data_IF_134676314884
#
_entry.id   IF_134676314884
#
_cell.length_a   1.000
_cell.length_b   1.000
_cell.length_c   1.000
_cell.angle_alpha   90.00
_cell.angle_beta   90.00
_cell.angle_gamma   90.00
#
_symmetry.space_group_name_H-M   'P 1'
#
loop_
_entity.id
_entity.type
_entity.pdbx_description
1 polymer ?
#
# COMPACT_ATOMS: atom_id res chain seq x y z
N UNK A 1 -11.13 -2.10 -2.18
CA UNK A 1 -11.12 -2.70 -3.61
C UNK A 1 -9.25 -2.98 -3.67
N UNK A 2 -9.25 -4.64 -3.56
CA UNK A 2 -7.64 -4.72 -4.04
C UNK A 2 -8.23 -5.00 -5.63
N UNK A 3 -6.51 -4.27 -5.99
CA UNK A 3 -6.53 -4.05 -7.50
C UNK A 3 -4.97 -4.31 -8.04
N UNK A 4 -4.98 -5.33 -8.91
CA UNK A 4 -3.02 -6.22 -9.43
C UNK A 4 -3.13 -5.43 -10.62
N UNK A 5 -4.02 -4.41 -11.28
CA UNK A 5 -3.94 -3.41 -12.13
C UNK A 5 -4.56 -2.11 -12.33
N UNK A 6 -3.91 -1.11 -13.42
CA UNK A 6 -4.34 0.23 -13.42
C UNK A 6 -5.78 0.34 -13.72
N UNK A 7 -5.90 -0.53 -14.58
CA UNK A 7 -7.50 -0.62 -15.35
C UNK A 7 -8.40 -0.93 -14.40
N UNK A 8 -7.87 -1.96 -13.09
CA UNK A 8 -8.95 -2.42 -12.24
C UNK A 8 -9.25 -1.20 -11.11
N UNK A 9 -7.80 -0.54 -10.92
CA UNK A 9 -8.15 0.38 -10.11
C UNK A 9 -8.73 2.02 -10.49
N UNK A 10 -8.85 2.03 -11.51
CA UNK A 10 -9.45 3.08 -11.88
C UNK A 10 -11.07 2.34 -11.78
N UNK A 11 -11.52 1.51 -12.63
CA UNK A 11 -12.96 1.29 -12.58
C UNK A 11 -13.15 0.91 -11.18
N UNK A 12 -12.73 0.00 -10.06
CA UNK A 12 -13.35 0.31 -8.68
C UNK A 12 -13.08 1.93 -8.17
N UNK A 13 -12.36 2.81 -8.57
CA UNK A 13 -13.03 4.48 -8.15
C UNK A 13 -13.68 4.68 -9.02
N UNK A 14 -14.19 4.82 -9.58
CA UNK A 14 -15.03 4.90 -10.77
C UNK A 14 -15.98 4.61 -10.42
N UNK A 15 -16.41 2.72 -9.56
CA UNK A 15 -17.36 2.50 -9.01
C UNK A 15 -17.86 2.80 -8.03
N UNK A 16 -17.35 3.64 -7.07
CA UNK A 16 -17.39 4.13 -6.05
C UNK A 16 -16.32 4.08 -4.69
N UNK A 17 -15.76 3.05 -4.87
CA UNK A 17 -14.76 2.66 -3.82
C UNK A 17 -13.94 3.56 -3.13
N UNK A 18 -13.93 3.75 -1.85
CA UNK A 18 -13.46 4.48 -0.83
C UNK A 18 -11.75 4.71 -0.83
N UNK A 19 -11.31 3.33 -0.63
CA UNK A 19 -9.95 2.60 -0.40
C UNK A 19 -10.21 1.93 -2.06
N UNK A 20 -8.56 2.13 -2.78
CA UNK A 20 -8.12 1.27 -3.78
C UNK A 20 -7.17 0.86 -3.03
N UNK A 21 -6.79 -0.66 -2.98
CA UNK A 21 -5.24 -1.51 -2.93
C UNK A 21 -4.90 -1.56 -3.53
N UNK A 22 -3.87 -1.08 -4.25
CA UNK A 22 -2.48 -1.78 -4.91
C UNK A 22 -1.66 -3.04 -4.65
N UNK A 23 -1.93 -4.20 -5.08
CA UNK A 23 -1.69 -5.51 -5.05
C UNK A 23 -0.01 -5.22 -5.65
N UNK A 24 0.93 -6.36 -5.11
CA UNK A 24 1.93 -6.37 -5.62
C UNK A 24 2.74 -5.82 -6.74
N UNK A 25 2.48 -4.30 -6.68
CA UNK A 25 3.37 -3.56 -7.59
C UNK A 25 4.52 -3.21 -7.36
N UNK A 26 4.95 -2.68 -8.69
CA UNK A 26 6.47 -2.07 -8.15
C UNK A 26 6.44 -0.83 -7.74
N UNK A 27 7.53 -0.52 -7.48
CA UNK A 27 7.20 0.97 -6.76
C UNK A 27 7.13 1.95 -7.96
N UNK A 28 7.89 1.86 -9.07
CA UNK A 28 7.74 2.62 -10.10
C UNK A 28 6.39 2.83 -10.46
N UNK A 29 5.64 1.31 -10.69
CA UNK A 29 4.19 0.91 -11.52
C UNK A 29 2.95 1.63 -10.32
N UNK A 30 3.47 1.24 -9.04
CA UNK A 30 2.87 1.63 -8.06
C UNK A 30 2.59 3.68 -8.04
N UNK A 31 3.69 4.20 -8.25
CA UNK A 31 3.48 5.69 -8.28
C UNK A 31 3.07 5.78 -9.49
N UNK A 32 3.10 5.39 -10.54
CA UNK A 32 1.87 6.17 -11.60
C UNK A 32 0.46 5.59 -11.60
N UNK A 33 0.39 4.12 -11.16
CA UNK A 33 -0.88 4.12 -11.07
C UNK A 33 -1.83 4.79 -9.39
N UNK A 34 -0.91 5.36 -8.54
CA UNK A 34 -1.56 6.33 -7.06
C UNK A 34 -1.76 7.46 -8.35
N UNK A 35 -0.91 8.37 -8.65
CA UNK A 35 -0.88 9.50 -9.49
C UNK A 35 -2.23 9.49 -10.33
N UNK A 36 -2.66 8.29 -11.48
CA UNK A 36 -3.58 8.46 -12.47
C UNK A 36 -4.70 8.11 -10.97
N UNK A 37 -5.04 7.65 -10.39
CA UNK A 37 -6.01 7.36 -9.93
C UNK A 37 -6.34 8.54 -8.99
N UNK A 38 -5.50 9.30 -8.12
CA UNK A 38 -5.64 10.28 -7.58
C UNK A 38 -5.99 11.72 -8.72
N UNK A 39 -5.28 12.34 -9.52
CA UNK A 39 -5.78 12.79 -10.69
C UNK A 39 -7.47 12.86 -10.91
N UNK A 40 -7.75 11.19 -11.01
CA UNK A 40 -9.49 11.15 -11.42
C UNK A 40 -10.12 11.28 -10.91
N UNK A 41 -9.82 10.38 -9.21
CA UNK A 41 -10.59 10.27 -8.10
C UNK A 41 -10.10 10.83 -6.94
N UNK A 42 -9.71 11.86 -6.60
CA UNK A 42 -8.85 13.17 -5.38
C UNK A 42 -9.20 12.36 -4.26
N UNK A 43 -10.55 12.29 -3.66
CA UNK A 43 -11.16 11.38 -2.39
C UNK A 43 -10.78 9.90 -2.52
N UNK A 44 -10.39 9.35 -3.33
CA UNK A 44 -9.89 7.99 -2.96
C UNK A 44 -8.74 7.61 -2.55
N UNK A 45 -8.65 6.82 -1.37
CA UNK A 45 -7.34 6.78 -0.52
C UNK A 45 -6.87 5.42 -1.21
N UNK A 46 -5.09 5.23 -1.30
CA UNK A 46 -4.29 4.55 -2.43
C UNK A 46 -3.82 3.89 -1.11
N UNK A 47 -3.65 2.68 -1.33
CA UNK A 47 -3.10 1.60 -0.37
C UNK A 47 -2.22 0.95 -0.98
N UNK A 48 -0.60 0.47 -0.66
CA UNK A 48 -0.13 -0.62 -1.36
C UNK A 48 0.39 -1.47 -0.19
N UNK A 49 0.19 -2.45 -1.17
CA UNK A 49 0.58 -3.41 -0.35
C UNK A 49 0.91 -4.93 -1.26
N UNK A 50 1.83 -5.74 -0.36
CA UNK A 50 2.29 -7.30 -1.29
C UNK A 50 3.80 -7.18 -1.41
N UNK A 51 4.48 -8.08 -0.58
CA UNK A 51 6.19 -8.11 -0.38
C UNK A 51 6.69 -6.96 0.12
N UNK A 52 6.51 -5.93 0.69
CA UNK A 52 7.18 -4.57 1.45
C UNK A 52 7.17 -5.22 3.11
N UNK A 53 8.97 -4.62 2.20
CA UNK A 53 9.70 -5.11 3.81
C UNK A 53 9.95 -3.35 4.34
N UNK A 54 11.00 -3.56 5.67
CA UNK A 54 11.08 -2.52 6.24
C UNK A 54 12.99 -1.60 5.23
N UNK A 55 13.35 -2.41 4.39
CA UNK A 55 14.10 -2.14 3.41
C UNK A 55 13.47 -1.66 2.51
N UNK A 56 12.26 -2.00 1.63
CA UNK A 56 11.72 -1.24 0.82
C UNK A 56 10.75 -0.64 0.70
N UNK A 57 10.37 -0.26 2.20
CA UNK A 57 9.14 0.72 2.08
C UNK A 57 9.64 2.05 1.80
N UNK A 58 10.34 2.57 2.16
CA UNK A 58 10.81 3.94 1.29
C UNK A 58 10.90 4.18 0.03
N UNK A 59 10.82 2.78 -0.65
CA UNK A 59 10.50 3.05 -2.08
C UNK A 59 9.35 3.30 -2.93
N UNK A 60 8.27 2.67 -1.92
CA UNK A 60 6.84 2.79 -1.60
C UNK A 60 6.06 4.02 -1.17
N UNK A 61 6.68 5.01 -0.38
CA UNK A 61 6.11 5.68 0.09
C UNK A 61 5.81 7.06 -1.19
N UNK A 62 4.77 7.83 -1.05
CA UNK A 62 4.76 8.69 -1.97
C UNK A 62 3.85 9.29 -1.80
N UNK A 63 3.55 10.98 -2.37
CA UNK A 63 2.45 12.26 -2.13
C UNK A 63 1.53 11.41 -2.54
N UNK A 64 1.01 10.58 -3.28
CA UNK A 64 -0.18 9.82 -3.73
C UNK A 64 -0.50 8.66 -3.11
N UNK A 65 0.73 8.37 -2.24
CA UNK A 65 -0.37 6.71 -1.57
C UNK A 65 -0.48 6.73 -0.27
N UNK A 66 -1.70 6.80 0.33
CA UNK A 66 -2.20 7.24 1.62
C UNK A 66 -1.46 6.19 2.97
N UNK A 67 -1.59 4.88 2.44
CA UNK A 67 -1.44 3.75 3.49
C UNK A 67 -0.46 3.06 2.96
N UNK A 68 0.39 2.15 3.70
CA UNK A 68 0.88 0.98 3.36
C UNK A 68 1.03 -0.14 4.25
N UNK A 69 0.80 -1.19 4.18
CA UNK A 69 0.07 -2.35 4.91
C UNK A 69 1.69 -3.49 4.54
N UNK A 70 1.82 -3.93 5.76
CA UNK A 70 3.18 -4.61 5.76
C UNK A 70 3.18 -6.21 6.68
N UNK A 71 2.93 -7.12 6.09
CA UNK A 71 2.45 -8.67 6.88
C UNK A 71 3.45 -8.69 7.57
N UNK A 72 4.99 -8.15 7.41
CA UNK A 72 6.10 -8.81 7.96
C UNK A 72 5.79 -7.95 9.74
N UNK A 73 5.34 -6.94 9.72
CA UNK A 73 4.81 -6.46 10.98
C UNK A 73 4.01 -7.32 12.21
N UNK A 74 3.65 -8.35 11.97
CA UNK A 74 2.83 -9.44 12.87
C UNK A 74 3.25 -10.77 12.19
N UNK A 75 3.22 -11.39 10.97
CA UNK A 75 3.93 -12.90 10.83
C UNK A 75 5.44 -12.74 10.93
N UNK A 76 6.35 -11.25 10.98
CA UNK A 76 7.23 -11.87 10.54
C UNK A 76 8.18 -11.29 11.60
N UNK A 77 7.71 -10.22 13.18
CA UNK A 77 7.74 -9.49 13.75
C UNK A 77 8.78 -10.12 14.90
N UNK A 78 10.43 -10.51 15.08
CA UNK A 78 10.75 -11.28 16.68
C UNK A 78 10.54 -10.37 18.04
N UNK A 79 10.31 -11.53 18.58
CA UNK A 79 9.82 -11.06 20.41
C UNK A 79 11.02 -10.44 21.02
N UNK A 80 10.74 -9.26 21.83
CA UNK A 80 11.80 -8.40 22.80
C UNK A 80 12.26 -9.66 23.34
N UNK A 81 12.89 -9.64 24.09
CA UNK A 81 13.72 -10.19 25.17
C UNK A 81 13.56 -9.46 26.70
N UNK A 82 12.80 -10.19 27.12
CA UNK A 82 12.68 -9.34 29.26
C UNK A 82 12.97 -9.98 29.57
N UNK A 83 13.52 -9.89 30.69
CA UNK A 83 14.25 -9.76 32.00
C UNK A 83 13.44 -9.52 33.05
N UNK A 84 12.76 -10.40 33.86
CA UNK A 84 12.31 -9.37 36.03
C UNK A 84 13.30 -10.07 36.48
N UNK A 85 14.11 -8.91 37.13
CA UNK A 85 14.97 -9.08 38.33
C UNK A 85 14.10 -8.47 39.68
N UNK A 86 14.31 -9.68 40.98
CA UNK A 86 13.44 -9.37 41.76
C UNK A 86 14.94 -8.92 42.70
#
# INVERSE_FOLDING_TARGET
VECSSLGAAITAAAAGADIVLLDNFTPQELHRAAAAVKVSHPRVLVEASGGITLETLPSFVGPHVDVVSMGCLTHGAPALDFALKV
#
